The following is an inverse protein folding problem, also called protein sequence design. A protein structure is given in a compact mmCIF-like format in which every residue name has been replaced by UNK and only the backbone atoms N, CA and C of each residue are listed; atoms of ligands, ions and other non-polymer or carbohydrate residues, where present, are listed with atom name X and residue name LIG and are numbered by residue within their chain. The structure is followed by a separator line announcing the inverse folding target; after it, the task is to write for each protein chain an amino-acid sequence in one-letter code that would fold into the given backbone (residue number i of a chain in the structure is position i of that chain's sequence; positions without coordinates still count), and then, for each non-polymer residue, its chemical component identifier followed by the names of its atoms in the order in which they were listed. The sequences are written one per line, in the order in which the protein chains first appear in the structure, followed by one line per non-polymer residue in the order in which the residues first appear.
data_IF_211849716878
#
_entry.id   IF_211849716878
#
_cell.length_a   1.000
_cell.length_b   1.000
_cell.length_c   1.000
_cell.angle_alpha   90.00
_cell.angle_beta   90.00
_cell.angle_gamma   90.00
#
_symmetry.space_group_name_H-M   'P 1'
#
loop_
_entity.id
_entity.type
_entity.pdbx_description
1 polymer ?
#
# COMPACT_ATOMS: atom_id res chain seq x y z
N UNK A 1 -16.51 -5.57 -20.80
CA UNK A 1 -15.90 -6.66 -21.32
C UNK A 1 -14.22 -6.04 -20.80
N UNK A 2 -13.53 -6.83 -20.06
CA UNK A 2 -11.94 -6.56 -20.09
C UNK A 2 -10.89 -6.95 -21.15
N UNK A 3 -10.55 -6.46 -21.53
CA UNK A 3 -9.51 -6.15 -23.15
C UNK A 3 -8.60 -7.07 -22.50
N UNK A 4 -7.76 -8.11 -22.56
CA UNK A 4 -6.61 -8.71 -22.17
C UNK A 4 -5.79 -8.36 -22.83
N UNK A 5 -4.60 -7.68 -23.01
CA UNK A 5 -3.27 -7.06 -23.65
C UNK A 5 -1.92 -8.22 -23.46
N UNK A 6 -1.59 -9.45 -24.38
CA UNK A 6 -0.58 -10.03 -24.15
C UNK A 6 0.61 -9.47 -24.90
N UNK A 7 1.68 -9.56 -23.94
CA UNK A 7 2.78 -9.11 -24.78
C UNK A 7 4.02 -10.05 -24.03
N UNK A 8 5.01 -10.17 -25.39
CA UNK A 8 6.27 -10.92 -24.71
C UNK A 8 7.58 -9.96 -24.66
N UNK A 9 7.69 -9.87 -23.45
CA UNK A 9 9.22 -9.24 -23.62
C UNK A 9 10.34 -9.91 -22.79
N UNK A 10 11.37 -9.40 -23.39
CA UNK A 10 12.81 -9.99 -22.62
C UNK A 10 13.09 -9.59 -21.44
N UNK A 11 13.47 -10.23 -20.49
CA UNK A 11 14.09 -9.77 -19.43
C UNK A 11 15.51 -9.01 -19.87
N UNK A 12 16.03 -8.22 -18.97
CA UNK A 12 17.34 -7.58 -19.54
C UNK A 12 18.56 -8.42 -18.37
N UNK A 13 19.65 -7.99 -18.88
CA UNK A 13 21.21 -8.60 -18.35
C UNK A 13 20.95 -9.05 -17.02
N UNK A 14 20.26 -7.70 -16.12
CA UNK A 14 20.30 -8.01 -14.68
C UNK A 14 18.66 -9.15 -14.41
N UNK A 15 18.07 -9.14 -14.66
CA UNK A 15 16.86 -9.96 -14.44
C UNK A 15 15.43 -8.97 -14.52
N UNK A 16 15.58 -7.87 -15.01
CA UNK A 16 14.37 -6.81 -14.51
C UNK A 16 13.59 -6.92 -15.99
N UNK A 17 12.22 -6.82 -15.44
CA UNK A 17 11.39 -6.43 -16.52
C UNK A 17 11.25 -4.72 -16.56
N UNK A 18 10.89 -4.65 -18.07
CA UNK A 18 10.47 -3.45 -18.06
C UNK A 18 9.36 -3.33 -18.38
N UNK A 19 8.50 -2.04 -17.29
CA UNK A 19 7.36 -1.81 -17.05
C UNK A 19 6.57 -0.79 -18.27
N UNK A 20 5.52 -0.63 -18.98
CA UNK A 20 5.44 0.42 -19.39
C UNK A 20 5.07 1.56 -19.40
N UNK A 21 5.46 2.73 -19.77
CA UNK A 21 5.59 4.16 -19.21
C UNK A 21 4.03 4.48 -19.18
N UNK A 22 2.67 3.85 -20.01
CA UNK A 22 1.68 4.68 -19.51
C UNK A 22 0.67 4.29 -18.38
N UNK A 23 1.65 2.72 -18.36
CA UNK A 23 0.84 2.53 -16.92
C UNK A 23 1.72 2.38 -15.71
N UNK A 24 3.27 2.84 -15.89
CA UNK A 24 4.05 3.78 -14.57
C UNK A 24 3.16 4.73 -14.35
N UNK A 25 2.98 5.49 -15.09
CA UNK A 25 2.63 7.13 -15.00
C UNK A 25 1.24 6.87 -14.20
N UNK A 26 0.50 5.47 -15.00
CA UNK A 26 -1.12 5.92 -14.01
C UNK A 26 -0.90 5.33 -12.95
N UNK A 27 -0.54 4.15 -12.63
CA UNK A 27 -0.26 3.09 -11.35
C UNK A 27 1.06 3.37 -10.57
N UNK A 28 2.16 3.57 -11.00
CA UNK A 28 3.32 3.13 -10.13
C UNK A 28 4.12 5.01 -10.19
N UNK A 29 3.54 5.82 -10.05
CA UNK A 29 3.86 7.42 -9.84
C UNK A 29 4.69 7.29 -8.82
N UNK A 30 4.88 7.18 -7.81
CA UNK A 30 5.69 6.53 -6.59
C UNK A 30 6.67 6.04 -6.61
N UNK A 31 7.13 4.82 -7.39
CA UNK A 31 8.07 4.24 -7.48
C UNK A 31 7.63 2.58 -7.00
N UNK A 32 6.56 2.77 -6.71
CA UNK A 32 6.35 1.64 -5.80
C UNK A 32 5.00 0.84 -6.45
N UNK A 33 4.97 -0.66 -6.16
CA UNK A 33 3.95 -1.64 -6.58
C UNK A 33 4.06 -2.69 -5.78
N UNK A 34 2.57 -3.34 -5.91
CA UNK A 34 3.14 -4.14 -4.92
C UNK A 34 3.23 -5.82 -6.07
N UNK A 35 4.18 -6.86 -5.49
CA UNK A 35 4.95 -7.73 -6.07
C UNK A 35 4.37 -9.15 -5.39
N UNK A 36 3.44 -9.72 -5.94
CA UNK A 36 2.82 -10.75 -5.54
C UNK A 36 3.28 -11.97 -6.23
N UNK A 37 3.80 -13.07 -5.43
CA UNK A 37 4.34 -14.28 -6.62
C UNK A 37 3.34 -15.52 -6.20
N UNK A 38 3.22 -16.20 -6.86
CA UNK A 38 1.69 -17.51 -7.10
C UNK A 38 2.78 -18.55 -8.05
N UNK A 39 3.28 -19.21 -7.29
CA UNK A 39 4.00 -19.99 -8.03
C UNK A 39 5.05 -19.72 -8.62
N UNK A 40 4.27 -20.38 -10.54
CA UNK A 40 4.97 -19.74 -11.73
C UNK A 40 4.83 -18.06 -12.05
N UNK A 41 3.86 -17.36 -11.58
CA UNK A 41 3.03 -16.42 -11.76
C UNK A 41 3.76 -15.80 -11.00
N UNK A 42 4.13 -14.13 -11.51
CA UNK A 42 4.14 -12.88 -10.98
C UNK A 42 2.59 -11.53 -11.48
N UNK A 43 2.58 -11.40 -10.24
CA UNK A 43 1.35 -10.37 -10.40
C UNK A 43 1.97 -8.94 -9.77
N UNK A 44 1.81 -8.10 -10.68
CA UNK A 44 2.18 -6.74 -10.26
C UNK A 44 1.13 -5.81 -10.53
N UNK A 45 0.51 -5.27 -9.20
CA UNK A 45 -0.34 -4.51 -9.10
C UNK A 45 -0.04 -2.77 -8.32
N UNK A 46 -0.86 -1.92 -8.90
CA UNK A 46 -0.61 -0.11 -8.22
C UNK A 46 -0.37 -0.43 -6.36
N UNK A 47 0.60 0.27 -5.92
CA UNK A 47 0.39 -0.01 -4.79
C UNK A 47 -0.14 1.85 -4.29
N UNK A 48 -1.69 1.60 -3.98
CA UNK A 48 -2.27 2.95 -3.17
C UNK A 48 -1.65 2.21 -1.91
N UNK A 49 -1.03 3.90 -1.38
CA UNK A 49 -0.98 3.73 -0.01
C UNK A 49 -2.66 3.88 0.24
N UNK A 50 -2.88 3.58 1.55
CA UNK A 50 -3.64 2.86 2.25
C UNK A 50 -3.93 4.68 2.73
N UNK A 51 -5.52 4.73 2.67
CA UNK A 51 -5.83 6.28 3.72
C UNK A 51 -5.59 5.49 5.47
N UNK A 52 -5.24 7.08 5.70
CA UNK A 52 -4.68 6.48 6.98
C UNK A 52 -6.02 6.86 7.79
N UNK A 53 -7.26 7.25 7.39
CA UNK A 53 -8.26 6.88 7.95
C UNK A 53 -8.91 5.82 8.10
N UNK A 54 -8.48 5.20 7.39
CA UNK A 54 -9.11 3.61 7.29
C UNK A 54 -8.19 2.96 8.50
N UNK A 55 -7.25 3.55 8.76
CA UNK A 55 -6.63 2.46 10.16
C UNK A 55 -6.95 3.48 11.33
N UNK A 56 -7.25 4.52 11.34
CA UNK A 56 -8.25 5.29 12.47
C UNK A 56 -9.42 4.48 13.05
N UNK A 57 -10.01 4.14 11.75
CA UNK A 57 -11.64 3.33 12.13
C UNK A 57 -11.48 1.99 12.64
N UNK A 58 -10.18 1.99 12.56
CA UNK A 58 -9.97 0.53 13.36
C UNK A 58 -9.40 0.39 14.62
N UNK A 59 -9.25 1.76 15.01
CA UNK A 59 -8.48 1.98 16.55
C UNK A 59 -9.93 2.70 17.13
N UNK A 60 -10.54 1.69 17.41
CA UNK A 60 -11.98 1.72 18.83
C UNK A 60 -11.45 2.21 19.99
N UNK A 61 -10.71 3.39 20.26
CA UNK A 61 -10.19 3.71 21.81
C UNK A 61 -10.94 4.77 22.17
N UNK A 62 -11.78 3.80 23.40
CA UNK A 62 -12.70 4.68 24.38
C UNK A 62 -11.63 5.47 25.68
N UNK A 63 -11.48 6.62 25.00
CA UNK A 63 -10.15 7.83 25.81
C UNK A 63 -11.46 8.66 26.70
N UNK A 64 -10.88 8.08 27.94
CA UNK A 64 -11.84 9.58 28.87
C UNK A 64 -11.15 10.41 28.90
N UNK A 65 -9.66 10.51 28.74
CA UNK A 65 -9.10 11.68 28.83
C UNK A 65 -9.65 12.83 28.08
N UNK A 66 -9.52 14.07 28.69
CA UNK A 66 -9.66 15.57 27.56
C UNK A 66 -9.18 15.79 26.44
N UNK A 67 -9.61 15.48 25.28
CA UNK A 67 -8.44 15.82 24.07
C UNK A 67 -7.66 16.89 23.82
N UNK A 68 -8.28 17.80 25.00
CA UNK A 68 -7.56 19.25 24.33
C UNK A 68 -5.88 19.09 25.44
N UNK A 69 -5.72 17.84 26.18
CA UNK A 69 -4.49 17.67 27.07
C UNK A 69 -3.88 16.34 26.54
N UNK A 70 -2.42 16.43 25.68
CA UNK A 70 -2.24 15.21 25.46
C UNK A 70 -1.16 14.53 26.23
N UNK A 71 -0.98 15.19 27.65
CA UNK A 71 -0.09 14.83 28.90
C UNK A 71 -1.26 13.62 29.40
N UNK A 72 -1.87 14.00 29.38
CA UNK A 72 -3.24 12.74 29.89
C UNK A 72 -3.68 11.43 28.90
N UNK A 73 -3.92 12.15 27.73
CA UNK A 73 -3.98 10.94 26.69
C UNK A 73 -2.51 9.98 26.45
N UNK A 74 -2.03 10.95 26.51
CA UNK A 74 -0.82 9.96 26.60
C UNK A 74 -0.30 8.83 27.48
N UNK A 75 -0.96 9.25 29.20
CA UNK A 75 -0.58 8.50 29.75
C UNK A 75 -1.89 7.09 29.75
N UNK A 76 -3.05 7.41 29.42
CA UNK A 76 -4.15 6.28 29.23
C UNK A 76 -3.78 5.48 28.01
N UNK A 77 -3.02 5.92 27.06
CA UNK A 77 -2.81 4.79 25.91
C UNK A 77 -1.73 3.88 26.86
N UNK A 78 -0.95 4.28 27.49
CA UNK A 78 -0.13 3.41 27.82
C UNK A 78 -0.46 2.24 28.85
N UNK A 79 -1.69 3.02 29.18
CA UNK A 79 -2.30 1.80 30.39
C UNK A 79 -3.04 1.27 30.16
N UNK A 80 -3.55 1.09 28.57
CA UNK A 80 -4.36 0.09 27.91
C UNK A 80 -3.70 -0.89 27.36
N UNK A 81 -2.25 -1.10 27.57
CA UNK A 81 -1.55 -1.88 27.05
C UNK A 81 -1.58 -3.27 27.34
#
# INVERSE_FOLDING_TARGET
MKTEIVRIKNIDKLGRLVIPKNWREKYARNGRVIVKFEGEKILIEPYELPDLTELFDKIEIDLKSDLSNWKSIKRELLEIR
#
